data_IF_613030032653
#
_entry.id   IF_613030032653
#
_cell.length_a   1.000
_cell.length_b   1.000
_cell.length_c   1.000
_cell.angle_alpha   90.00
_cell.angle_beta   90.00
_cell.angle_gamma   90.00
#
_symmetry.space_group_name_H-M   'P 1'
#
loop_
_entity.id
_entity.type
_entity.pdbx_description
1 polymer ?
#
# COMPACT_ATOMS: atom_id res chain seq x y z
N UNK A 1 12.24 -1.94 9.08
CA UNK A 1 11.32 -0.87 8.24
C UNK A 1 11.54 -2.09 7.05
N UNK A 2 9.84 -1.85 6.45
CA UNK A 2 9.34 -2.56 5.14
C UNK A 2 9.29 -1.80 4.18
N UNK A 3 9.57 -2.74 3.36
CA UNK A 3 9.83 -2.26 1.94
C UNK A 3 8.34 -3.29 1.16
N UNK A 4 8.11 -1.83 0.69
CA UNK A 4 7.15 -1.93 -0.63
C UNK A 4 7.81 -1.79 -2.21
N UNK A 5 6.87 -3.22 -2.57
CA UNK A 5 7.35 -3.36 -4.15
C UNK A 5 5.93 -3.36 -5.16
N UNK A 6 6.35 -3.27 -6.51
CA UNK A 6 5.01 -3.30 -6.97
C UNK A 6 5.24 -4.99 -8.16
N UNK A 7 4.42 -5.52 -7.60
CA UNK A 7 4.48 -6.96 -8.13
C UNK A 7 4.23 -6.90 -9.36
N UNK A 8 5.21 -7.79 -10.01
CA UNK A 8 5.05 -8.03 -11.45
C UNK A 8 6.59 -7.17 -11.92
N UNK A 9 6.61 -6.41 -11.55
CA UNK A 9 7.73 -5.08 -12.41
C UNK A 9 8.95 -5.42 -11.22
N UNK A 10 8.59 -5.78 -9.65
CA UNK A 10 9.47 -5.86 -8.51
C UNK A 10 9.99 -4.01 -7.92
N UNK A 11 9.33 -3.25 -8.84
CA UNK A 11 9.93 -2.12 -8.87
C UNK A 11 9.51 -1.48 -7.41
N UNK A 12 11.04 -0.91 -6.70
CA UNK A 12 10.36 -0.83 -5.14
C UNK A 12 9.62 0.68 -5.32
N UNK A 13 8.55 0.66 -4.83
CA UNK A 13 7.24 1.64 -4.21
C UNK A 13 8.09 2.43 -3.21
N UNK A 14 8.40 2.29 -2.37
CA UNK A 14 8.97 2.88 -1.02
C UNK A 14 9.28 1.99 0.39
N UNK A 15 9.59 2.33 1.31
CA UNK A 15 9.92 2.12 2.44
C UNK A 15 8.56 2.64 3.63
N UNK A 16 8.14 1.44 4.97
CA UNK A 16 7.29 1.84 5.22
C UNK A 16 7.53 1.45 6.60
N UNK A 17 7.16 2.00 7.91
CA UNK A 17 7.64 1.39 9.23
C UNK A 17 6.62 0.13 9.45
N UNK A 18 6.52 -0.47 10.49
CA UNK A 18 5.85 -1.44 10.80
C UNK A 18 4.04 -0.67 11.28
N UNK A 19 4.56 0.27 11.49
CA UNK A 19 2.79 1.29 12.03
C UNK A 19 2.59 1.11 11.04
N UNK A 20 2.76 1.90 9.94
CA UNK A 20 2.33 1.76 9.05
C UNK A 20 1.59 0.29 8.04
N UNK A 21 2.53 -0.48 7.56
CA UNK A 21 1.94 -1.78 7.26
C UNK A 21 0.59 -2.18 8.16
N UNK A 22 0.54 -2.38 9.37
CA UNK A 22 -0.33 -2.32 10.07
C UNK A 22 -1.52 -1.58 9.78
N UNK A 23 -1.24 -0.30 9.40
CA UNK A 23 -2.30 0.84 8.89
C UNK A 23 -3.11 -0.28 7.66
N UNK A 24 -1.81 -0.58 6.95
CA UNK A 24 -2.42 -1.31 5.46
C UNK A 24 -3.52 -2.45 5.70
N UNK A 25 -2.95 -3.60 6.46
CA UNK A 25 -3.64 -4.57 7.00
C UNK A 25 -4.96 -4.52 7.76
N UNK A 26 -5.20 -3.43 8.50
CA UNK A 26 -6.33 -2.89 9.14
C UNK A 26 -7.07 -2.11 8.05
N UNK A 27 -6.71 -1.29 7.20
CA UNK A 27 -7.30 -0.87 6.20
C UNK A 27 -7.85 -1.61 5.10
N UNK A 28 -7.34 -2.48 4.70
CA UNK A 28 -7.91 -3.74 3.60
C UNK A 28 -8.27 -4.99 4.02
N UNK A 29 -8.68 -4.86 5.63
CA UNK A 29 -8.97 -6.13 6.28
C UNK A 29 -8.57 -7.39 5.99
N UNK A 30 -7.05 -7.63 4.83
CA UNK A 30 -6.64 -8.46 4.72
C UNK A 30 -7.26 -9.64 5.51
N UNK A 31 -7.74 -10.71 5.18
CA UNK A 31 -7.83 -11.83 6.02
C UNK A 31 -6.96 -13.11 6.13
N UNK A 32 -6.28 -13.36 4.69
CA UNK A 32 -4.63 -14.01 4.62
C UNK A 32 -3.53 -13.74 4.63
N UNK A 33 -2.90 -13.63 6.30
CA UNK A 33 -2.01 -13.51 6.73
C UNK A 33 -0.74 -14.32 5.34
N UNK A 34 -1.43 -14.68 4.75
CA UNK A 34 0.17 -15.75 3.40
C UNK A 34 -0.28 -15.36 2.78
N UNK A 35 -1.13 -13.90 2.29
CA UNK A 35 -1.41 -13.63 0.84
C UNK A 35 -0.36 -12.03 1.11
N UNK A 36 0.67 -11.76 0.89
CA UNK A 36 1.35 -9.95 1.01
C UNK A 36 0.78 -9.24 0.14
N UNK A 37 0.11 -9.57 -1.12
CA UNK A 37 -0.43 -8.69 -2.24
C UNK A 37 -1.86 -8.12 -2.19
N UNK A 38 -1.44 -6.29 -2.13
CA UNK A 38 -2.25 -5.16 -1.44
C UNK A 38 -2.81 -4.87 -3.05
N UNK A 39 -4.03 -4.76 -3.39
CA UNK A 39 -4.56 -3.92 -4.29
C UNK A 39 -4.91 -2.87 -4.18
N UNK A 40 -4.10 -1.87 -4.90
CA UNK A 40 -4.56 -0.41 -4.61
C UNK A 40 -4.67 0.62 -5.89
N UNK A 41 -6.16 1.26 -5.19
CA UNK A 41 -6.63 1.71 -6.91
C UNK A 41 -6.92 3.44 -5.87
N UNK A 42 -7.62 4.51 -6.69
CA UNK A 42 -7.41 5.76 -6.55
C UNK A 42 -8.91 5.75 -5.84
N UNK A 43 -9.57 5.10 -5.44
CA UNK A 43 -11.31 4.81 -4.97
C UNK A 43 -10.30 4.31 -3.29
N UNK A 44 -9.02 3.28 -3.19
CA UNK A 44 -9.09 3.11 -2.02
C UNK A 44 -7.99 4.32 -1.43
N UNK A 45 -7.56 4.86 -2.44
CA UNK A 45 -6.26 6.06 -1.70
C UNK A 45 -7.13 7.46 -1.22
N UNK A 46 -8.19 7.43 -1.78
CA UNK A 46 -9.31 8.50 -1.20
C UNK A 46 -10.05 7.97 0.25
N UNK A 47 -10.57 6.60 0.29
CA UNK A 47 -11.09 6.02 1.65
C UNK A 47 -9.90 5.97 2.67
N UNK A 48 -9.21 5.84 2.13
CA UNK A 48 -7.65 5.93 3.32
C UNK A 48 -7.71 7.37 3.95
N UNK A 49 -7.68 8.55 2.65
CA UNK A 49 -7.71 9.79 3.22
C UNK A 49 -9.05 9.75 3.90
N UNK A 50 -10.35 9.76 3.24
CA UNK A 50 -11.65 9.80 4.57
C UNK A 50 -11.07 9.36 6.04
N UNK A 51 -10.43 8.37 5.85
CA UNK A 51 -10.17 7.31 7.39
C UNK A 51 -9.43 8.20 8.27
N UNK A 52 -8.59 9.36 7.92
CA UNK A 52 -7.43 9.65 8.54
C UNK A 52 -5.98 9.20 8.24
N UNK A 53 -5.91 8.34 7.32
CA UNK A 53 -4.50 7.17 7.53
C UNK A 53 -3.56 8.46 7.09
N UNK A 54 -2.24 7.79 7.54
CA UNK A 54 -1.21 8.81 7.58
C UNK A 54 -0.91 9.21 6.27
N UNK A 55 -0.57 10.22 5.90
CA UNK A 55 -0.59 11.46 4.95
C UNK A 55 0.79 10.76 3.85
N UNK A 56 1.85 10.29 4.57
CA UNK A 56 3.05 9.91 4.59
C UNK A 56 2.65 8.49 3.39
N UNK A 57 2.22 7.35 3.90
CA UNK A 57 2.05 6.41 3.33
C UNK A 57 0.89 6.61 1.98
N UNK A 58 -0.23 7.38 2.31
CA UNK A 58 -0.98 7.45 1.28
C UNK A 58 -0.21 8.62 -0.02
N UNK A 59 0.60 9.18 0.37
CA UNK A 59 1.74 9.77 -0.82
C UNK A 59 2.45 8.66 -1.67
N UNK A 60 3.26 8.22 -0.87
CA UNK A 60 4.22 6.75 -0.86
C UNK A 60 3.03 5.78 -2.32
N UNK A 61 2.18 5.62 -2.19
CA UNK A 61 0.85 4.63 -2.81
C UNK A 61 0.69 5.78 -3.78
N UNK A 62 0.31 6.83 -3.86
CA UNK A 62 -0.28 7.71 -5.05
C UNK A 62 1.18 7.82 -5.99
N UNK A 63 2.08 8.28 -5.56
CA UNK A 63 3.39 7.73 -6.76
C UNK A 63 3.61 6.64 -7.02
N UNK A 64 3.56 5.80 -6.40
CA UNK A 64 3.21 4.68 -7.35
C UNK A 64 2.42 4.42 -8.39
N UNK A 65 1.47 4.43 -7.98
CA UNK A 65 -0.05 4.81 -8.54
C UNK A 65 -0.12 5.69 -10.12
N UNK A 66 0.33 6.83 -9.86
CA UNK A 66 0.47 7.26 -10.80
C UNK A 66 -0.54 7.50 -12.17
N UNK A 67 -0.47 7.67 -13.41
CA UNK A 67 -1.62 7.45 -14.24
C UNK A 67 -2.64 6.44 -14.11
N UNK A 68 -2.13 5.48 -13.48
CA UNK A 68 -2.69 3.83 -13.44
C UNK A 68 -3.57 3.79 -12.58
N UNK A 69 -5.01 2.86 -13.32
CA UNK A 69 -6.21 2.41 -12.38
C UNK A 69 -5.63 1.60 -11.10
N UNK A 70 -5.02 1.23 -11.12
CA UNK A 70 -4.67 0.43 -10.41
C UNK A 70 -3.41 -0.35 -10.36
N UNK A 71 -2.22 -0.75 -8.85
CA UNK A 71 -1.07 -1.44 -8.72
C UNK A 71 -1.30 -2.48 -7.58
N UNK A 72 -0.64 -3.48 -7.78
CA UNK A 72 -0.46 -4.25 -6.61
C UNK A 72 0.61 -4.33 -5.96
N UNK A 73 1.09 -4.04 -4.63
CA UNK A 73 2.10 -3.89 -4.00
C UNK A 73 2.12 -5.54 -3.00
N UNK A 74 3.42 -5.72 -3.06
CA UNK A 74 3.77 -6.51 -2.03
C UNK A 74 5.19 -6.10 -0.61
N UNK A 75 4.96 -6.55 0.08
CA UNK A 75 5.94 -6.17 0.94
C UNK A 75 6.97 -7.08 1.64
N UNK A 76 7.91 -6.52 2.01
CA UNK A 76 8.69 -7.53 2.78
C UNK A 76 9.32 -6.69 3.90
N UNK A 77 10.25 -7.52 4.76
CA UNK A 77 11.01 -6.90 5.67
C UNK A 77 12.13 -6.69 5.20
#
# INVERSE_FOLDING_TARGET
MIHLHEKGTKTLVGNISEQQLQVLIDQLEEEWLEDKDYSITPLILDAFEAEGVDSELISILRAALGDRDEIVVVWSK
#
